data_IF_062967646940
#
_entry.id   IF_062967646940
#
_cell.length_a   1.000
_cell.length_b   1.000
_cell.length_c   1.000
_cell.angle_alpha   90.00
_cell.angle_beta   90.00
_cell.angle_gamma   90.00
#
_symmetry.space_group_name_H-M   'P 1'
#
loop_
_entity.id
_entity.type
_entity.pdbx_description
1 polymer ?
#
# COMPACT_ATOMS: atom_id res chain seq x y z
N UNK A 1 36.43 -10.40 -75.69
CA UNK A 1 37.94 -9.78 -74.81
C UNK A 1 37.27 -8.24 -74.16
N UNK A 2 38.36 -7.56 -73.05
CA UNK A 2 37.57 -6.53 -72.31
C UNK A 2 37.24 -7.50 -70.89
N UNK A 3 37.46 -7.59 -69.99
CA UNK A 3 39.23 -7.43 -69.34
C UNK A 3 38.38 -6.66 -67.37
N UNK A 4 38.39 -6.92 -66.64
CA UNK A 4 39.00 -6.98 -65.27
C UNK A 4 37.63 -5.70 -64.55
N UNK A 5 37.72 -5.81 -63.16
CA UNK A 5 38.41 -5.63 -62.36
C UNK A 5 37.25 -6.37 -60.70
N UNK A 6 37.69 -6.76 -60.62
CA UNK A 6 36.93 -7.35 -58.96
C UNK A 6 37.44 -6.27 -57.92
N UNK A 7 36.33 -5.53 -56.96
CA UNK A 7 36.74 -4.77 -56.14
C UNK A 7 35.69 -5.48 -54.63
N UNK A 8 36.61 -6.13 -54.17
CA UNK A 8 36.22 -6.06 -52.49
C UNK A 8 36.18 -5.24 -51.60
N UNK A 9 34.72 -4.95 -51.38
CA UNK A 9 34.62 -3.77 -50.08
C UNK A 9 34.39 -4.11 -49.35
N UNK A 10 35.61 -4.25 -47.94
CA UNK A 10 35.31 -4.54 -46.53
C UNK A 10 34.18 -3.31 -45.99
N UNK A 11 33.11 -3.97 -45.36
CA UNK A 11 32.17 -3.31 -44.85
C UNK A 11 33.49 -2.33 -43.43
N UNK A 12 33.77 -1.12 -43.15
CA UNK A 12 34.49 -0.63 -42.29
C UNK A 12 33.62 -1.54 -40.57
N UNK A 13 34.11 -1.58 -39.68
CA UNK A 13 33.37 -1.84 -37.98
C UNK A 13 32.92 -0.55 -37.62
N UNK A 14 32.15 -0.71 -36.91
CA UNK A 14 31.37 0.50 -36.09
C UNK A 14 30.71 1.38 -36.67
N UNK A 15 29.54 1.42 -37.24
CA UNK A 15 28.24 2.12 -36.83
C UNK A 15 27.90 1.97 -35.49
N UNK A 16 28.34 2.19 -34.08
CA UNK A 16 28.01 2.14 -32.97
C UNK A 16 26.97 2.98 -33.15
N UNK A 17 25.94 2.07 -33.08
CA UNK A 17 24.46 2.74 -32.73
C UNK A 17 24.41 2.94 -31.35
N UNK A 18 24.20 4.32 -30.93
CA UNK A 18 24.36 4.61 -29.65
C UNK A 18 22.33 3.89 -28.92
N UNK A 19 22.39 2.78 -28.60
CA UNK A 19 21.22 2.52 -28.21
C UNK A 19 20.57 3.50 -27.11
N UNK A 20 19.81 4.61 -27.33
CA UNK A 20 18.86 5.46 -26.80
C UNK A 20 18.73 4.27 -25.56
N UNK A 21 19.55 4.74 -24.23
CA UNK A 21 18.93 3.75 -23.67
C UNK A 21 17.83 4.38 -22.95
N UNK A 22 17.12 3.23 -22.62
CA UNK A 22 15.36 3.62 -22.77
C UNK A 22 15.60 4.69 -21.18
N UNK A 23 14.30 5.45 -21.27
CA UNK A 23 14.48 5.93 -20.36
C UNK A 23 13.86 5.69 -19.08
N UNK A 24 14.75 5.42 -17.88
CA UNK A 24 14.43 4.51 -16.97
C UNK A 24 12.89 5.19 -16.37
N UNK A 25 12.24 4.75 -16.38
CA UNK A 25 10.60 5.09 -15.62
C UNK A 25 10.58 4.84 -14.52
N UNK A 26 11.15 5.78 -13.50
CA UNK A 26 11.06 6.23 -12.35
C UNK A 26 10.11 5.59 -11.72
N UNK A 27 9.24 5.03 -11.15
CA UNK A 27 8.35 4.76 -10.12
C UNK A 27 8.27 4.76 -8.58
N UNK A 28 7.06 5.08 -8.12
CA UNK A 28 6.62 5.18 -6.70
C UNK A 28 5.62 4.66 -6.77
N UNK A 29 5.41 3.38 -5.12
CA UNK A 29 4.44 3.77 -4.78
C UNK A 29 3.80 4.63 -3.49
N UNK A 30 2.88 5.27 -3.36
CA UNK A 30 2.54 5.51 -2.17
C UNK A 30 1.38 5.05 -0.81
N UNK A 31 2.05 4.53 0.04
CA UNK A 31 1.65 3.67 0.99
C UNK A 31 1.32 4.78 2.02
N UNK A 32 0.36 4.39 2.76
CA UNK A 32 -0.08 5.38 4.62
C UNK A 32 -0.59 4.31 5.32
N UNK A 33 0.94 3.50 6.74
CA UNK A 33 -0.13 2.83 7.66
C UNK A 33 -0.34 3.61 8.49
N UNK A 34 -1.71 2.62 9.22
CA UNK A 34 -1.62 2.84 10.78
C UNK A 34 -2.82 3.54 10.65
N UNK A 35 -3.94 3.50 9.68
CA UNK A 35 -5.57 3.49 9.55
C UNK A 35 -6.65 3.54 10.48
N UNK A 36 -7.71 4.48 10.80
CA UNK A 36 -7.52 5.79 10.41
C UNK A 36 -6.68 6.80 11.01
N UNK A 37 -5.07 6.19 11.77
CA UNK A 37 -4.34 7.01 12.44
C UNK A 37 -3.94 7.01 12.69
N UNK A 38 -2.39 7.08 12.75
CA UNK A 38 -1.53 6.85 13.84
C UNK A 38 -1.41 7.52 14.64
N UNK A 39 -1.30 6.88 16.18
CA UNK A 39 -1.60 8.18 17.55
C UNK A 39 -0.30 7.74 18.79
N UNK A 40 0.41 9.01 18.99
CA UNK A 40 1.24 8.78 20.16
C UNK A 40 1.06 7.59 21.29
N UNK A 41 1.80 6.86 21.41
CA UNK A 41 2.60 5.76 22.51
C UNK A 41 1.57 5.50 23.73
N UNK A 42 0.02 5.36 23.28
CA UNK A 42 -0.37 4.01 24.09
C UNK A 42 -1.68 3.26 23.53
N UNK A 43 -1.13 1.92 23.93
CA UNK A 43 -1.80 0.84 23.46
C UNK A 43 -3.30 0.63 23.21
N UNK A 44 -4.08 1.86 24.35
CA UNK A 44 -5.26 2.39 24.86
C UNK A 44 -5.87 3.25 24.02
N UNK A 45 -5.67 3.99 23.72
CA UNK A 45 -5.64 5.39 22.81
C UNK A 45 -6.20 4.86 21.05
N UNK A 46 -7.48 4.91 21.14
CA UNK A 46 -7.51 5.02 19.38
C UNK A 46 -7.90 6.70 18.87
N UNK A 47 -7.21 7.64 19.47
CA UNK A 47 -6.77 8.57 19.07
C UNK A 47 -8.56 9.72 19.08
N UNK A 48 -8.16 10.81 19.11
CA UNK A 48 -9.48 11.85 18.81
C UNK A 48 -9.77 11.81 17.87
N UNK A 49 -11.21 11.53 17.43
CA UNK A 49 -12.07 11.30 16.37
C UNK A 49 -12.02 12.75 15.42
N UNK A 50 -11.87 14.10 15.93
CA UNK A 50 -11.81 15.09 15.33
C UNK A 50 -10.06 15.41 14.45
N UNK A 51 -9.25 14.90 15.27
CA UNK A 51 -8.16 14.77 14.61
C UNK A 51 -8.55 13.55 13.36
N UNK A 52 -8.78 12.40 13.67
CA UNK A 52 -8.78 11.48 12.66
C UNK A 52 -9.46 11.79 11.33
N UNK A 53 -10.87 12.80 11.37
CA UNK A 53 -11.64 13.52 10.24
C UNK A 53 -10.63 14.18 9.56
N UNK A 54 -9.93 15.04 10.14
CA UNK A 54 -9.14 16.27 9.88
C UNK A 54 -7.62 14.86 9.03
N UNK A 55 -7.30 14.17 9.27
CA UNK A 55 -6.66 13.72 8.63
C UNK A 55 -7.09 12.57 7.17
N UNK A 56 -8.07 11.99 7.96
CA UNK A 56 -9.04 11.62 6.74
C UNK A 56 -9.39 11.90 5.73
N UNK A 57 -9.74 13.36 5.90
CA UNK A 57 -9.93 14.72 4.94
C UNK A 57 -8.78 15.06 3.97
N UNK A 58 -7.82 15.11 4.72
CA UNK A 58 -6.52 15.70 4.28
C UNK A 58 -5.97 15.19 2.94
N UNK A 59 -5.07 14.09 3.65
CA UNK A 59 -4.28 13.23 2.94
C UNK A 59 -5.25 12.37 1.86
N UNK A 60 -6.32 12.16 1.81
CA UNK A 60 -7.25 11.39 0.64
C UNK A 60 -7.51 12.36 -0.56
N UNK A 61 -7.69 13.91 -0.36
CA UNK A 61 -7.77 15.12 -0.45
C UNK A 61 -6.37 15.29 -1.92
N UNK A 62 -5.65 15.57 -0.64
CA UNK A 62 -4.16 16.26 -1.22
C UNK A 62 -3.95 14.80 -2.58
N UNK A 63 -3.91 13.64 -2.26
CA UNK A 63 -3.55 12.78 -3.33
C UNK A 63 -4.54 12.61 -4.07
N UNK A 64 -5.81 13.07 -4.52
CA UNK A 64 -6.50 13.19 -5.41
C UNK A 64 -6.13 14.33 -6.18
N UNK A 65 -6.11 15.47 -5.30
CA UNK A 65 -5.37 16.32 -6.13
C UNK A 65 -4.25 16.60 -7.20
N UNK A 66 -3.63 16.16 -6.77
CA UNK A 66 -2.12 15.34 -7.13
C UNK A 66 -2.29 13.78 -8.42
N UNK A 67 -3.54 13.48 -8.51
CA UNK A 67 -3.40 12.12 -9.06
C UNK A 67 -2.86 11.03 -8.69
N UNK A 68 -2.02 11.21 -8.14
CA UNK A 68 -1.38 10.52 -6.68
C UNK A 68 -2.08 9.01 -6.16
N UNK A 69 -1.77 7.56 -6.93
CA UNK A 69 -2.90 6.38 -6.36
C UNK A 69 -1.57 6.39 -5.07
N UNK A 70 -2.74 5.68 -4.49
CA UNK A 70 -1.95 5.42 -2.55
C UNK A 70 -2.94 4.48 -2.32
N UNK A 71 -2.22 3.17 -1.48
CA UNK A 71 -2.33 2.40 -0.47
C UNK A 71 -2.70 2.99 0.85
N UNK A 72 -4.29 2.36 2.10
CA UNK A 72 -3.90 2.35 2.63
C UNK A 72 -4.34 1.36 4.01
N UNK A 73 -2.87 1.27 5.01
CA UNK A 73 -2.76 -0.11 5.74
C UNK A 73 -3.84 0.15 7.07
N UNK A 74 -4.87 -0.50 7.41
CA UNK A 74 -5.62 -0.24 7.71
C UNK A 74 -5.35 -1.38 9.39
N UNK A 75 -5.74 -0.82 10.79
CA UNK A 75 -6.22 -1.69 12.20
C UNK A 75 -7.20 -1.48 12.20
N UNK A 76 -7.49 -2.10 12.38
CA UNK A 76 -9.24 -2.04 12.32
C UNK A 76 -9.79 -2.41 14.61
N UNK A 77 -8.96 -2.62 15.06
CA UNK A 77 -8.72 -2.13 16.39
C UNK A 77 -9.01 -0.67 16.50
N UNK A 78 -8.42 -0.08 16.37
CA UNK A 78 -8.59 1.27 16.04
C UNK A 78 -10.29 1.96 15.77
N UNK A 79 -11.08 1.25 14.89
CA UNK A 79 -11.93 1.66 15.11
C UNK A 79 -13.17 0.73 16.12
N UNK A 80 -12.62 0.39 17.28
CA UNK A 80 -13.14 -0.01 18.19
C UNK A 80 -13.45 0.55 19.63
N UNK A 81 -13.99 1.97 19.19
CA UNK A 81 -14.71 3.13 20.30
C UNK A 81 -16.15 2.74 20.43
N UNK A 82 -16.27 2.74 21.55
CA UNK A 82 -17.88 3.02 22.19
C UNK A 82 -18.08 3.66 21.47
N UNK A 83 -19.49 3.92 20.74
CA UNK A 83 -19.91 5.16 20.44
C UNK A 83 -19.73 5.93 19.45
N UNK A 84 -18.42 5.26 18.40
CA UNK A 84 -17.48 6.05 17.35
C UNK A 84 -17.56 5.11 16.31
N UNK A 85 -17.49 4.09 16.33
CA UNK A 85 -17.25 2.67 15.35
C UNK A 85 -17.96 2.95 14.03
N UNK A 86 -18.90 3.79 13.70
CA UNK A 86 -19.31 4.17 12.65
C UNK A 86 -18.76 5.03 12.10
N UNK A 87 -18.68 6.22 12.95
CA UNK A 87 -17.96 7.35 12.61
C UNK A 87 -16.45 7.46 12.42
N UNK A 88 -16.01 6.06 12.84
CA UNK A 88 -14.42 5.42 12.70
C UNK A 88 -14.46 4.79 11.13
N UNK A 89 -15.45 3.86 10.71
CA UNK A 89 -15.51 3.23 10.07
C UNK A 89 -15.86 3.70 8.42
N UNK A 90 -16.73 5.33 8.43
CA UNK A 90 -16.76 6.13 7.71
C UNK A 90 -15.39 7.11 7.38
N UNK A 91 -14.55 6.99 7.61
CA UNK A 91 -13.74 7.52 7.62
C UNK A 91 -12.63 6.14 6.61
N UNK A 92 -12.86 4.99 6.65
CA UNK A 92 -12.08 4.32 5.56
C UNK A 92 -13.16 4.41 4.74
N UNK A 93 -14.02 4.61 4.43
CA UNK A 93 -15.60 4.54 3.15
C UNK A 93 -14.56 6.22 2.04
N UNK A 94 -14.16 7.10 2.79
CA UNK A 94 -13.59 8.39 2.57
C UNK A 94 -12.64 7.76 1.46
N UNK A 95 -11.60 6.73 1.84
CA UNK A 95 -10.68 6.72 1.04
C UNK A 95 -10.70 5.88 -0.38
N UNK A 96 -11.91 4.81 -0.01
CA UNK A 96 -12.30 4.13 -1.14
C UNK A 96 -12.98 5.10 -2.06
N UNK A 97 -14.10 6.33 -1.47
CA UNK A 97 -14.58 7.29 -2.51
C UNK A 97 -13.52 8.40 -2.98
N UNK A 98 -12.71 7.94 -2.90
CA UNK A 98 -11.33 9.26 -3.31
C UNK A 98 -10.78 8.33 -4.02
N UNK A 99 -11.17 7.05 -4.35
CA UNK A 99 -10.53 6.12 -5.28
C UNK A 99 -8.96 5.13 -4.98
N UNK A 100 -9.40 5.39 -3.43
CA UNK A 100 -7.78 4.39 -3.46
C UNK A 100 -7.85 3.06 -2.84
N UNK A 101 -7.01 2.55 -2.62
CA UNK A 101 -7.45 0.92 -2.24
C UNK A 101 -7.25 0.69 -0.62
N UNK A 102 -7.80 0.00 -0.20
CA UNK A 102 -7.37 -0.09 1.57
C UNK A 102 -6.52 -1.75 1.55
N UNK A 103 -5.67 -2.10 2.35
CA UNK A 103 -5.10 -2.93 2.58
C UNK A 103 -4.84 -3.24 4.25
N UNK A 104 -4.31 -4.59 4.76
CA UNK A 104 -4.82 -5.30 5.85
C UNK A 104 -3.63 -4.61 6.53
N UNK A 105 -3.73 -4.05 8.19
CA UNK A 105 -2.29 -4.12 8.72
C UNK A 105 -2.49 -4.84 10.26
N UNK A 106 -3.05 -6.03 10.47
CA UNK A 106 -3.23 -6.76 11.54
C UNK A 106 -4.29 -5.31 11.96
N UNK A 107 -5.13 -6.67 12.75
CA UNK A 107 -6.12 -5.79 14.19
C UNK A 107 -5.67 -4.81 14.83
N UNK A 108 -4.50 -4.99 15.46
CA UNK A 108 -4.26 -4.35 16.44
C UNK A 108 -2.74 -4.14 16.31
N UNK A 109 -2.61 -4.09 15.35
CA UNK A 109 -0.89 -3.19 15.33
C UNK A 109 0.14 -4.69 16.37
N UNK A 110 0.04 -6.18 15.84
CA UNK A 110 0.65 -7.11 16.51
C UNK A 110 1.87 -7.61 15.72
N UNK A 111 3.05 -7.10 16.85
CA UNK A 111 4.77 -7.35 16.16
C UNK A 111 4.65 -9.15 16.43
N UNK A 112 4.77 -9.53 14.86
CA UNK A 112 4.72 -10.67 14.42
C UNK A 112 6.15 -11.87 15.43
N UNK A 113 7.17 -10.89 15.72
CA UNK A 113 8.48 -11.61 16.91
C UNK A 113 7.76 -11.80 17.86
N UNK A 114 6.76 -11.16 18.28
CA UNK A 114 6.31 -11.65 19.80
C UNK A 114 5.26 -12.38 20.10
N UNK A 115 4.52 -12.65 19.12
CA UNK A 115 3.52 -13.52 19.55
C UNK A 115 3.42 -14.65 17.96
N UNK A 116 2.76 -15.67 18.23
CA UNK A 116 2.49 -16.88 17.60
C UNK A 116 1.66 -17.39 16.73
N UNK A 117 2.29 -17.77 15.55
CA UNK A 117 1.49 -17.87 14.03
C UNK A 117 -0.10 -18.13 14.05
N UNK A 118 -0.30 -18.66 14.91
CA UNK A 118 -2.04 -18.15 15.76
C UNK A 118 -2.46 -17.10 16.01
N UNK A 119 -1.74 -16.18 16.67
CA UNK A 119 -2.34 -15.34 17.12
C UNK A 119 -2.23 -14.38 16.03
N UNK A 120 -1.29 -14.22 15.18
CA UNK A 120 -1.09 -13.93 13.90
C UNK A 120 -2.30 -13.82 12.68
N UNK A 121 -2.49 -14.85 12.39
CA UNK A 121 -3.75 -15.74 11.57
C UNK A 121 -4.96 -14.77 12.14
N UNK A 122 -5.28 -14.53 13.68
CA UNK A 122 -6.14 -14.01 14.16
C UNK A 122 -6.27 -12.83 14.00
N UNK A 123 -5.10 -11.92 14.42
CA UNK A 123 -4.97 -10.84 14.13
C UNK A 123 -5.35 -10.27 12.83
N UNK A 124 -5.01 -11.02 11.75
CA UNK A 124 -4.98 -10.94 10.42
C UNK A 124 -6.73 -10.80 10.01
N UNK A 125 -7.03 -11.92 10.20
CA UNK A 125 -8.17 -12.54 9.91
C UNK A 125 -9.79 -11.51 11.22
N UNK A 126 -9.30 -10.96 11.66
CA UNK A 126 -9.90 -9.70 12.97
C UNK A 126 -9.55 -8.24 12.21
N UNK A 127 -8.46 -8.03 11.23
CA UNK A 127 -7.63 -6.92 10.52
C UNK A 127 -8.87 -6.42 9.31
N UNK A 128 -9.57 -7.51 8.86
CA UNK A 128 -10.36 -7.50 7.44
C UNK A 128 -11.85 -7.09 7.34
N UNK A 129 -12.63 -7.39 8.70
CA UNK A 129 -14.15 -7.68 8.74
C UNK A 129 -14.92 -6.30 8.37
N UNK A 130 -14.46 -4.97 8.84
CA UNK A 130 -14.91 -4.06 8.49
C UNK A 130 -14.34 -3.61 7.35
N UNK A 131 -13.17 -3.61 6.49
CA UNK A 131 -12.30 -3.24 5.50
C UNK A 131 -12.88 -3.91 4.11
N UNK A 132 -12.99 -5.34 4.63
CA UNK A 132 -13.70 -5.84 3.04
C UNK A 132 -14.83 -5.95 3.27
N UNK A 133 -15.76 -5.46 4.06
CA UNK A 133 -17.21 -5.07 3.65
C UNK A 133 -17.52 -4.44 2.88
N UNK A 134 -16.48 -2.75 3.20
CA UNK A 134 -16.52 -1.70 2.74
C UNK A 134 -15.98 -1.74 1.14
N UNK A 135 -14.86 -3.00 1.28
CA UNK A 135 -14.52 -2.57 -0.07
C UNK A 135 -15.58 -3.57 -1.14
N UNK A 136 -16.24 -4.63 -0.74
CA UNK A 136 -16.87 -5.36 -1.55
C UNK A 136 -17.84 -4.52 -2.07
N UNK A 137 -18.34 -4.13 -0.99
CA UNK A 137 -19.45 -3.08 -1.29
C UNK A 137 -19.11 -1.83 -2.42
N UNK A 138 -18.37 -1.64 -2.69
CA UNK A 138 -17.24 -0.83 -3.83
C UNK A 138 -16.83 -1.72 -5.00
N UNK A 139 -17.40 -2.92 -5.12
CA UNK A 139 -16.79 -3.81 -5.99
C UNK A 139 -15.47 -3.87 -6.32
N UNK A 140 -15.20 -3.78 -5.06
CA UNK A 140 -13.60 -4.13 -4.99
C UNK A 140 -13.12 -5.02 -4.19
N UNK A 141 -11.41 -5.58 -3.66
CA UNK A 141 -11.28 -7.07 -3.04
C UNK A 141 -9.78 -6.98 -2.27
N UNK A 142 -9.83 -6.65 -1.12
CA UNK A 142 -8.65 -6.84 -0.11
C UNK A 142 -7.69 -7.78 -0.68
N UNK A 143 -6.57 -6.99 -1.23
CA UNK A 143 -5.54 -7.64 -2.10
C UNK A 143 -4.47 -7.68 -1.42
N UNK A 144 -4.34 -6.69 -0.24
CA UNK A 144 -2.85 -6.26 0.01
C UNK A 144 -2.75 -6.01 1.99
N UNK A 145 -1.85 -6.84 2.18
CA UNK A 145 -0.81 -6.99 3.16
C UNK A 145 0.06 -6.20 3.76
N UNK A 146 0.27 -6.02 4.82
CA UNK A 146 1.48 -4.93 5.47
C UNK A 146 1.71 -5.72 6.85
N UNK A 147 3.44 -5.99 7.19
CA UNK A 147 3.63 -6.69 8.23
C UNK A 147 3.76 -5.56 9.06
N UNK A 148 2.90 -5.28 10.71
CA UNK A 148 3.94 -4.17 11.54
C UNK A 148 4.82 -3.91 11.72
N UNK A 149 5.75 -2.89 12.06
CA UNK A 149 6.93 -2.68 12.03
C UNK A 149 7.77 -3.77 11.06
N UNK A 150 7.10 -4.21 9.98
CA UNK A 150 8.01 -4.92 8.61
C UNK A 150 8.91 -6.17 9.51
N UNK A 151 8.05 -6.92 10.74
CA UNK A 151 8.52 -7.81 11.08
C UNK A 151 7.32 -8.95 10.40
N UNK A 152 8.25 -9.89 9.99
CA UNK A 152 7.28 -11.00 9.41
C UNK A 152 7.59 -12.25 10.12
N UNK A 153 8.14 -12.15 11.31
CA UNK A 153 8.04 -13.48 12.10
C UNK A 153 9.41 -13.37 12.30
N UNK A 154 9.82 -14.84 13.35
CA UNK A 154 11.08 -15.08 13.96
C UNK A 154 11.65 -15.89 13.34
N UNK A 155 11.14 -16.63 11.91
CA UNK A 155 11.83 -17.46 10.82
C UNK A 155 11.16 -17.56 9.76
N UNK A 156 11.88 -18.44 8.95
CA UNK A 156 11.20 -18.11 7.32
C UNK A 156 9.69 -19.42 7.02
N UNK A 157 9.89 -19.82 8.43
CA UNK A 157 8.68 -21.06 8.51
C UNK A 157 7.47 -20.26 9.13
N UNK A 158 7.47 -18.84 9.84
CA UNK A 158 6.99 -18.35 10.50
C UNK A 158 6.80 -16.77 10.63
#
# INVERSE_FOLDING_TARGET
MFGATAVVVWPSSQGAGVARAGQLRRQVAITVDDLPGAIPATPAASGDLRDLVRYNEAIPSILKAHHAPAIGFVNEKRLQVAGERDARAALLQRWIDAGFELGNHTYSHANFNQVSLQEMEDETIRGEVITRALLTSAGKSERYFRYPYLFTGPTAEV
#
